data_IF_400206671747
#
_entry.id   IF_400206671747
#
_cell.length_a   1.000
_cell.length_b   1.000
_cell.length_c   1.000
_cell.angle_alpha   90.00
_cell.angle_beta   90.00
_cell.angle_gamma   90.00
#
_symmetry.space_group_name_H-M   'P 1'
#
loop_
_entity.id
_entity.type
_entity.pdbx_description
1 polymer ?
#
# COMPACT_ATOMS: atom_id res chain seq x y z
N UNK A 1 -3.66 -13.61 2.44
CA UNK A 1 -2.07 -12.87 2.51
C UNK A 1 -0.99 -14.14 1.89
N UNK A 2 -0.48 -14.06 0.72
CA UNK A 2 0.52 -14.88 0.58
C UNK A 2 1.97 -15.36 1.72
N UNK A 3 2.80 -15.66 1.79
CA UNK A 3 3.72 -15.81 2.26
C UNK A 3 5.04 -14.49 2.20
N UNK A 4 5.79 -14.42 2.52
CA UNK A 4 6.45 -12.84 1.71
C UNK A 4 7.78 -13.39 1.00
N UNK A 5 7.39 -14.26 0.24
CA UNK A 5 8.87 -15.32 -0.34
C UNK A 5 9.06 -14.13 -1.54
N UNK A 6 10.25 -13.98 -2.04
CA UNK A 6 10.62 -13.17 -3.13
C UNK A 6 11.87 -12.42 -2.87
N UNK A 7 12.51 -11.98 -4.31
CA UNK A 7 14.12 -11.14 -4.17
C UNK A 7 13.35 -10.10 -4.20
N UNK A 8 12.42 -9.65 -4.79
CA UNK A 8 12.17 -7.92 -4.85
C UNK A 8 10.74 -7.81 -4.80
N UNK A 9 10.41 -6.85 -3.74
CA UNK A 9 9.22 -6.61 -3.30
C UNK A 9 8.95 -5.17 -3.75
N UNK A 10 7.51 -5.00 -4.25
CA UNK A 10 7.19 -3.64 -4.77
C UNK A 10 5.80 -3.22 -4.26
N UNK A 11 5.75 -2.11 -3.92
CA UNK A 11 4.42 -1.38 -2.67
C UNK A 11 3.91 -0.20 -4.26
N UNK A 12 2.73 -0.21 -4.17
CA UNK A 12 1.70 0.82 -4.98
C UNK A 12 0.75 1.58 -4.03
N UNK A 13 0.76 2.66 -3.89
CA UNK A 13 -0.02 3.61 -2.91
C UNK A 13 -1.57 3.78 -4.28
N UNK A 14 -2.60 3.96 -3.35
CA UNK A 14 -3.63 4.71 -4.01
C UNK A 14 -4.44 5.80 -3.11
N UNK A 15 -4.28 6.74 -3.42
CA UNK A 15 -4.75 7.60 -2.32
C UNK A 15 -6.96 7.54 -2.89
N UNK A 16 -7.48 7.01 -1.58
CA UNK A 16 -8.58 6.82 -1.51
C UNK A 16 -9.79 7.65 -1.05
N UNK A 17 -9.11 8.63 -0.16
CA UNK A 17 -9.32 10.30 -0.06
C UNK A 17 -8.42 11.25 0.11
N UNK A 18 -8.77 12.37 -0.48
CA UNK A 18 -7.89 13.50 -0.07
C UNK A 18 -8.61 14.93 0.63
N UNK A 19 -8.42 14.96 2.23
CA UNK A 19 -8.88 15.89 2.49
C UNK A 19 -8.04 16.83 3.20
N UNK A 20 -8.81 18.26 3.40
CA UNK A 20 -7.71 19.16 4.10
C UNK A 20 -6.85 19.08 5.06
N UNK A 21 -7.26 18.18 6.17
CA UNK A 21 -6.17 17.30 7.59
C UNK A 21 -6.07 16.00 6.84
N UNK A 22 -6.46 15.50 6.67
CA UNK A 22 -6.61 14.22 6.48
C UNK A 22 -6.39 13.09 5.17
N UNK A 23 -5.87 12.70 4.97
CA UNK A 23 -5.38 12.24 3.34
C UNK A 23 -5.77 10.01 4.03
N UNK A 24 -6.42 9.76 2.93
CA UNK A 24 -6.57 8.45 3.23
C UNK A 24 -6.00 7.44 2.04
N UNK A 25 -4.90 6.66 2.38
CA UNK A 25 -4.53 5.74 1.65
C UNK A 25 -4.42 4.35 1.15
N UNK A 26 -4.91 3.65 0.43
CA UNK A 26 -4.38 2.03 0.23
C UNK A 26 -3.65 2.11 -0.37
N UNK A 27 -2.60 1.01 0.22
CA UNK A 27 -0.94 0.39 -0.62
C UNK A 27 -1.56 -1.07 -0.46
N UNK A 28 -0.57 -1.50 -1.56
CA UNK A 28 -0.49 -3.01 -2.12
C UNK A 28 0.85 -3.36 -2.04
N UNK A 29 1.49 -4.62 -1.47
CA UNK A 29 2.64 -4.74 -1.82
C UNK A 29 2.60 -5.96 -2.59
N UNK A 30 3.62 -5.91 -3.74
CA UNK A 30 3.89 -7.28 -4.40
C UNK A 30 5.14 -7.62 -4.42
N UNK A 31 5.09 -8.85 -4.28
CA UNK A 31 6.62 -9.77 -4.45
C UNK A 31 7.24 -9.40 -6.12
N UNK A 32 8.05 -9.62 -6.44
CA UNK A 32 9.10 -9.99 -8.01
C UNK A 32 8.06 -10.94 -8.82
N UNK A 33 6.97 -11.82 -8.62
CA UNK A 33 6.37 -12.34 -9.40
C UNK A 33 4.53 -11.53 -9.47
N UNK A 34 4.69 -10.52 -8.71
CA UNK A 34 3.07 -9.87 -9.58
C UNK A 34 1.91 -10.33 -8.30
N UNK A 35 2.95 -10.91 -7.16
CA UNK A 35 1.92 -11.67 -6.48
C UNK A 35 1.52 -10.91 -4.92
N UNK A 36 0.17 -10.43 -5.07
CA UNK A 36 0.11 -9.58 -3.88
C UNK A 36 0.18 -10.48 -2.52
N UNK A 37 1.34 -9.82 -1.65
CA UNK A 37 1.71 -10.30 -0.57
C UNK A 37 0.96 -9.67 0.41
N UNK A 38 0.51 -8.26 0.55
CA UNK A 38 -0.13 -7.41 1.38
C UNK A 38 -0.96 -6.75 0.92
N UNK A 39 -1.94 -5.70 1.67
CA UNK A 39 -2.77 -4.81 1.24
C UNK A 39 -2.62 -3.80 2.76
N UNK A 40 -2.46 -2.61 3.24
CA UNK A 40 -2.61 -1.87 3.88
C UNK A 40 -3.68 -0.77 3.98
N UNK A 41 -4.63 -0.05 4.87
CA UNK A 41 -4.72 1.50 4.17
C UNK A 41 -4.43 2.03 5.89
N UNK A 42 -3.91 3.89 5.06
CA UNK A 42 -3.01 4.23 6.14
C UNK A 42 -4.00 5.53 6.29
N UNK A 43 -4.00 6.29 7.53
CA UNK A 43 -4.29 7.84 7.26
C UNK A 43 -3.17 8.84 7.55
N UNK A 44 -3.21 9.78 6.86
CA UNK A 44 -2.19 10.51 6.90
C UNK A 44 -2.46 12.10 7.37
N UNK A 45 -2.24 12.79 8.05
CA UNK A 45 -2.34 14.03 8.80
C UNK A 45 -1.37 14.94 7.41
N UNK A 46 -2.33 16.03 6.69
CA UNK A 46 -2.02 17.05 6.20
C UNK A 46 -2.14 18.44 7.22
N UNK A 47 -0.51 18.45 7.31
CA UNK A 47 -0.15 20.31 7.37
C UNK A 47 0.19 21.13 6.49
#
# INVERSE_FOLDING_TARGET
LRPGLGETFSAKGFVLRAGRKVAVTRMELHNGKDSLIAVGTGAYSIS
#
